data_IF_848193063529
#
_entry.id   IF_848193063529
#
_cell.length_a   1.000
_cell.length_b   1.000
_cell.length_c   1.000
_cell.angle_alpha   90.00
_cell.angle_beta   90.00
_cell.angle_gamma   90.00
#
_symmetry.space_group_name_H-M   'P 1'
#
loop_
_entity.id
_entity.type
_entity.pdbx_description
1 polymer ?
#
# COMPACT_ATOMS: atom_id res chain seq x y z
N UNK A 1 -6.53 -25.09 -17.76
CA UNK A 1 -7.31 -25.73 -16.56
C UNK A 1 -8.07 -24.86 -16.34
N UNK A 2 -9.38 -24.50 -16.10
CA UNK A 2 -10.12 -23.98 -15.53
C UNK A 2 -10.16 -23.91 -14.10
N UNK A 3 -9.70 -24.59 -13.68
CA UNK A 3 -8.89 -24.47 -12.16
C UNK A 3 -7.61 -24.29 -11.26
N UNK A 4 -6.81 -24.11 -12.66
CA UNK A 4 -5.41 -23.84 -12.73
C UNK A 4 -5.01 -22.60 -12.21
N UNK A 5 -4.54 -22.64 -10.60
CA UNK A 5 -4.44 -21.13 -10.10
C UNK A 5 -2.69 -20.73 -10.87
N UNK A 6 -2.14 -21.48 -11.50
CA UNK A 6 -1.44 -20.62 -12.50
C UNK A 6 -1.63 -19.48 -13.58
N UNK A 7 -1.37 -18.46 -13.03
CA UNK A 7 -1.94 -17.51 -14.02
C UNK A 7 -2.00 -17.91 -15.42
N UNK A 8 -3.26 -17.97 -16.25
CA UNK A 8 -2.91 -17.88 -17.62
C UNK A 8 -2.35 -17.23 -18.48
N UNK A 9 -1.27 -17.56 -18.61
CA UNK A 9 -0.19 -16.61 -19.64
C UNK A 9 -0.51 -15.88 -20.42
N UNK A 10 0.03 -14.73 -20.10
CA UNK A 10 -0.33 -13.54 -20.50
C UNK A 10 1.25 -12.88 -20.08
N UNK A 11 2.42 -12.31 -20.97
CA UNK A 11 3.42 -12.00 -20.47
C UNK A 11 3.52 -10.96 -19.36
N UNK A 12 4.51 -11.73 -18.10
CA UNK A 12 4.97 -10.84 -17.45
C UNK A 12 5.09 -9.21 -17.47
N UNK A 13 4.12 -7.87 -17.27
CA UNK A 13 5.00 -7.06 -17.50
C UNK A 13 5.83 -7.13 -16.54
N UNK A 14 7.00 -6.32 -16.54
CA UNK A 14 8.25 -5.88 -15.46
C UNK A 14 7.58 -5.79 -14.51
N UNK A 15 8.21 -5.44 -13.53
CA UNK A 15 7.66 -5.13 -11.79
C UNK A 15 6.17 -4.56 -11.74
N UNK A 16 5.42 -5.40 -12.50
CA UNK A 16 4.23 -5.29 -12.09
C UNK A 16 3.46 -5.48 -10.71
N UNK A 17 4.14 -6.48 -10.40
CA UNK A 17 3.90 -6.81 -9.32
C UNK A 17 4.67 -5.96 -7.87
N UNK A 18 5.11 -5.50 -8.18
CA UNK A 18 5.56 -4.16 -7.28
C UNK A 18 4.54 -2.73 -7.37
N UNK A 19 4.18 -3.03 -8.92
CA UNK A 19 3.37 -1.77 -8.63
C UNK A 19 1.91 -2.01 -7.87
N UNK A 20 1.54 -3.03 -7.86
CA UNK A 20 0.37 -3.89 -7.31
C UNK A 20 0.93 -3.44 -5.32
N UNK A 21 1.71 -4.21 -5.27
CA UNK A 21 2.54 -3.82 -4.01
C UNK A 21 2.33 -2.40 -3.08
N UNK A 22 2.50 -1.36 -4.49
CA UNK A 22 2.58 -0.31 -3.66
C UNK A 22 1.88 0.76 -3.81
N UNK A 23 0.38 0.23 -4.78
CA UNK A 23 -0.71 0.21 -4.58
C UNK A 23 -1.62 -0.65 -3.49
N UNK A 24 -1.59 -1.30 -3.19
CA UNK A 24 -2.34 -2.13 -2.29
C UNK A 24 -1.80 -1.37 -1.06
N UNK A 25 -0.81 -0.94 -1.00
CA UNK A 25 -0.08 -0.59 0.99
C UNK A 25 -0.27 1.01 0.76
N UNK A 26 0.07 1.69 0.03
CA UNK A 26 -0.36 3.18 -0.04
C UNK A 26 -2.38 3.79 -0.43
N UNK A 27 -2.91 2.76 -0.96
CA UNK A 27 -4.29 3.68 -1.69
C UNK A 27 -5.03 3.78 0.15
N UNK A 28 -4.66 2.95 1.10
CA UNK A 28 -5.87 2.83 2.43
C UNK A 28 -5.43 3.85 2.85
N UNK A 29 -4.31 4.70 3.16
CA UNK A 29 -3.53 6.05 3.44
C UNK A 29 -4.34 6.83 2.77
N UNK A 30 -4.08 6.96 1.45
CA UNK A 30 -4.16 8.06 0.55
C UNK A 30 -6.39 8.13 0.77
N UNK A 31 -6.89 7.02 0.76
CA UNK A 31 -8.03 7.40 0.89
C UNK A 31 -8.50 7.35 2.76
N UNK A 32 -7.62 7.01 3.51
CA UNK A 32 -7.77 7.74 4.97
C UNK A 32 -7.78 8.94 5.16
N UNK A 33 -6.87 10.06 4.07
CA UNK A 33 -6.41 11.09 4.51
C UNK A 33 -7.65 11.96 3.61
N UNK A 34 -8.28 11.42 2.36
CA UNK A 34 -9.32 11.20 1.47
C UNK A 34 -10.97 11.64 2.41
N UNK A 35 -10.87 10.75 3.31
CA UNK A 35 -11.83 10.35 3.89
C UNK A 35 -11.88 11.66 5.54
N UNK A 36 -10.89 12.36 5.50
CA UNK A 36 -10.60 13.37 6.62
C UNK A 36 -10.63 12.03 7.95
N UNK A 37 -9.99 11.02 7.90
CA UNK A 37 -9.48 10.16 8.84
C UNK A 37 -8.04 10.43 9.75
N UNK A 38 -7.86 9.83 10.72
CA UNK A 38 -6.41 9.70 11.28
C UNK A 38 -5.15 9.20 10.42
N UNK A 39 -4.91 9.68 9.28
CA UNK A 39 -4.51 8.86 8.49
C UNK A 39 -2.82 8.38 9.03
N UNK A 40 -2.47 9.56 9.38
CA UNK A 40 -1.09 8.73 10.42
C UNK A 40 -1.33 7.69 10.73
N UNK A 41 -2.30 6.89 11.63
CA UNK A 41 -2.23 6.11 12.50
C UNK A 41 -2.66 4.97 11.42
N UNK A 42 -2.83 5.35 10.09
CA UNK A 42 -3.43 4.61 9.24
C UNK A 42 -1.66 3.64 8.39
N UNK A 43 -1.16 5.10 7.93
CA UNK A 43 0.44 4.54 7.63
C UNK A 43 1.34 4.11 8.52
N UNK A 44 1.05 4.54 9.68
CA UNK A 44 1.55 3.76 10.99
C UNK A 44 2.08 1.94 10.69
N UNK A 45 0.06 1.62 10.64
CA UNK A 45 -0.23 -0.09 10.27
C UNK A 45 0.13 -0.03 9.57
N UNK A 46 -0.11 0.39 8.25
CA UNK A 46 0.14 -0.22 6.87
C UNK A 46 1.93 -0.48 6.95
N UNK A 47 2.77 0.57 6.61
CA UNK A 47 4.27 0.47 7.55
C UNK A 47 4.79 -0.55 8.40
N UNK A 48 3.99 -0.81 9.25
CA UNK A 48 4.06 -2.17 10.20
C UNK A 48 3.87 -3.63 9.30
N UNK A 49 2.54 -3.52 8.99
CA UNK A 49 2.14 -4.34 7.93
C UNK A 49 3.25 -5.17 6.81
N UNK A 50 3.27 -4.47 6.11
CA UNK A 50 4.47 -4.55 4.99
C UNK A 50 5.40 -5.88 4.97
N UNK A 51 6.49 -5.47 6.24
CA UNK A 51 7.29 -6.51 6.62
C UNK A 51 6.57 -7.67 7.29
N UNK A 52 5.16 -7.77 8.21
CA UNK A 52 4.92 -9.16 8.73
C UNK A 52 3.99 -9.48 7.26
N UNK A 53 3.10 -8.87 6.45
CA UNK A 53 2.80 -9.91 5.23
C UNK A 53 3.62 -10.36 4.49
N UNK A 54 5.20 -9.61 4.40
CA UNK A 54 6.39 -10.70 3.89
C UNK A 54 6.85 -11.99 4.50
N UNK A 55 6.57 -11.68 5.71
CA UNK A 55 7.07 -13.10 6.67
C UNK A 55 5.85 -14.33 6.59
N UNK A 56 4.68 -13.54 6.87
CA UNK A 56 3.66 -14.54 6.80
C UNK A 56 3.16 -14.98 5.52
N UNK A 57 3.70 -14.52 4.19
CA UNK A 57 3.62 -15.47 3.13
C UNK A 57 4.52 -15.68 2.78
N UNK A 58 5.92 -15.98 3.24
CA UNK A 58 7.08 -16.39 3.10
C UNK A 58 7.10 -18.00 4.17
N UNK A 59 6.18 -17.82 4.92
CA UNK A 59 5.88 -18.98 6.14
C UNK A 59 4.84 -19.53 5.65
N UNK A 60 3.80 -19.15 5.31
CA UNK A 60 2.31 -19.84 5.21
C UNK A 60 1.57 -20.15 3.93
N UNK A 61 2.65 -19.47 2.83
CA UNK A 61 2.44 -19.78 0.97
C UNK A 61 3.44 -20.31 0.69
N UNK A 62 3.19 -22.01 0.42
CA UNK A 62 4.36 -22.48 0.18
C UNK A 62 4.87 -21.90 -1.86
N UNK A 63 3.69 -21.58 -2.18
CA UNK A 63 4.13 -21.21 -3.79
C UNK A 63 4.82 -19.54 -3.87
N UNK A 64 4.86 -18.93 -2.44
CA UNK A 64 5.32 -17.87 -2.69
C UNK A 64 6.46 -17.63 -1.61
N UNK A 65 7.92 -17.81 -2.26
CA UNK A 65 9.20 -17.33 -1.57
C UNK A 65 9.09 -15.51 -1.67
N UNK A 66 9.62 -15.41 -0.15
CA UNK A 66 9.43 -14.04 0.56
C UNK A 66 10.47 -12.76 -0.55
N UNK A 67 9.96 -12.08 -0.79
CA UNK A 67 11.01 -10.85 -1.63
C UNK A 67 10.83 -9.80 -0.88
N UNK A 68 12.41 -9.07 -0.40
CA UNK A 68 12.64 -7.86 -0.10
C UNK A 68 12.16 -6.98 -0.21
N UNK A 69 12.22 -6.82 -2.00
CA UNK A 69 11.83 -6.09 -2.55
C UNK A 69 10.54 -5.45 -2.70
N UNK A 70 9.03 -7.02 -1.79
CA UNK A 70 7.96 -6.61 -1.86
C UNK A 70 7.71 -5.47 -0.62
N UNK A 71 8.69 -5.46 0.23
CA UNK A 71 8.67 -4.95 1.73
C UNK A 71 8.88 -3.13 1.22
N UNK A 72 9.88 -3.33 -0.03
CA UNK A 72 10.72 -1.89 -0.09
C UNK A 72 9.46 -0.96 -1.04
N UNK A 73 8.61 -1.79 -1.84
CA UNK A 73 7.58 -1.33 -2.81
C UNK A 73 6.52 -1.21 -1.63
N UNK A 74 6.00 -1.51 -0.73
CA UNK A 74 5.28 -1.49 0.18
C UNK A 74 5.59 -0.02 0.97
N UNK A 75 6.14 0.46 1.35
CA UNK A 75 7.05 1.37 2.11
C UNK A 75 6.77 2.36 1.38
N UNK A 76 7.36 2.30 -0.03
CA UNK A 76 7.14 3.27 -0.86
C UNK A 76 5.96 3.82 -1.14
N UNK A 77 4.60 2.58 -1.50
CA UNK A 77 3.30 2.80 -1.13
C UNK A 77 2.73 3.92 -0.36
N UNK A 78 2.83 3.46 0.98
CA UNK A 78 2.87 4.01 2.13
C UNK A 78 3.19 5.57 2.10
N UNK A 79 4.41 5.59 1.44
CA UNK A 79 5.41 7.34 1.62
C UNK A 79 4.07 7.86 0.64
N UNK A 80 3.92 7.38 -0.34
CA UNK A 80 3.63 8.25 -1.38
C UNK A 80 1.66 8.34 -0.95
N UNK A 81 1.05 7.55 -0.49
CA UNK A 81 0.03 7.63 -0.08
C UNK A 81 -0.16 8.73 1.03
N UNK A 82 0.54 8.52 2.18
CA UNK A 82 0.89 10.09 3.01
C UNK A 82 1.22 11.46 2.50
N UNK A 83 2.06 11.28 1.47
CA UNK A 83 2.28 12.53 0.26
C UNK A 83 1.19 12.94 -0.05
N UNK A 84 0.00 12.14 -0.50
CA UNK A 84 -1.06 11.88 -0.71
C UNK A 84 -2.01 13.06 0.44
N UNK A 85 -2.15 11.96 0.66
CA UNK A 85 -3.07 12.12 1.83
C UNK A 85 -2.85 14.04 2.96
N UNK A 86 -1.69 14.21 3.09
CA UNK A 86 -1.27 15.12 3.45
C UNK A 86 -1.59 16.56 2.74
N UNK A 87 -1.70 16.17 1.52
CA UNK A 87 -2.24 17.41 0.50
C UNK A 87 -3.69 17.47 0.45
N UNK A 88 -4.46 16.42 0.80
CA UNK A 88 -5.94 15.90 0.68
C UNK A 88 -6.56 16.89 2.08
N UNK A 89 -5.79 16.42 3.28
CA UNK A 89 -5.52 17.19 4.36
C UNK A 89 -5.48 18.72 4.84
N UNK A 90 -4.17 18.81 4.21
CA UNK A 90 -4.44 20.81 4.17
C UNK A 90 -4.96 21.72 3.12
N UNK A 91 -5.35 21.31 2.25
CA UNK A 91 -6.47 21.94 1.54
C UNK A 91 -7.68 22.03 2.20
N UNK A 92 -7.94 21.91 3.21
CA UNK A 92 -8.87 21.68 4.12
C UNK A 92 -9.17 23.01 5.29
N UNK A 93 -7.83 23.60 5.55
CA UNK A 93 -7.72 23.97 6.49
C UNK A 93 -7.43 25.78 6.78
N UNK A 94 -7.97 26.54 5.79
CA UNK A 94 -8.06 27.62 5.76
C UNK A 94 -8.94 27.94 7.39
N UNK A 95 -8.38 28.86 7.99
CA UNK A 95 -9.05 28.90 9.58
C UNK A 95 -10.22 30.16 9.09
N UNK A 96 -11.17 29.56 9.27
CA UNK A 96 -12.66 31.03 9.41
C UNK A 96 -12.06 31.40 11.06
N UNK A 97 -11.56 32.92 10.61
CA UNK A 97 -11.36 33.59 11.60
C UNK A 97 -12.81 34.45 11.93
N UNK A 98 -13.37 33.48 13.14
CA UNK A 98 -14.63 34.56 13.38
C UNK A 98 -13.99 35.49 14.68
N UNK A 99 -14.29 36.67 14.29
CA UNK A 99 -14.33 38.14 15.27
C UNK A 99 -14.08 37.51 16.95
#
# INVERSE_FOLDING_TARGET
>A
MLYDPSPAGGGDIPFADKVVHALVFGMPVALAGWARLRWVWVAAVMAVHAPVSEIVQGLALPARSGDPFDVVADLVGVVLGALVARRLSGVSGAPSRRW
#
